data_IF_091505354163
#
_entry.id   IF_091505354163
#
_cell.length_a   1.000
_cell.length_b   1.000
_cell.length_c   1.000
_cell.angle_alpha   90.00
_cell.angle_beta   90.00
_cell.angle_gamma   90.00
#
_symmetry.space_group_name_H-M   'P 1'
#
loop_
_entity.id
_entity.type
_entity.pdbx_description
1 polymer ?
#
# COMPACT_ATOMS: atom_id res chain seq x y z
N UNK A 1 15.93 -9.56 11.37
CA UNK A 1 16.44 -10.27 10.23
C UNK A 1 15.33 -10.32 9.02
N UNK A 2 15.40 -10.65 8.28
CA UNK A 2 14.37 -11.09 7.20
C UNK A 2 14.64 -12.92 7.00
N UNK A 3 13.47 -13.15 6.65
CA UNK A 3 12.67 -15.08 6.41
C UNK A 3 12.34 -14.62 4.96
N UNK A 4 12.76 -16.17 4.16
CA UNK A 4 12.10 -16.19 3.06
C UNK A 4 10.65 -16.92 3.17
N UNK A 5 9.43 -16.50 2.34
CA UNK A 5 8.39 -16.93 2.54
C UNK A 5 8.47 -18.81 1.93
N UNK A 6 8.89 -18.88 1.31
CA UNK A 6 9.00 -19.96 0.58
C UNK A 6 10.23 -21.35 1.22
N UNK A 7 11.20 -20.96 1.46
CA UNK A 7 11.90 -21.89 1.66
C UNK A 7 12.57 -21.23 3.22
N UNK A 8 11.79 -20.83 3.99
CA UNK A 8 12.22 -19.79 5.47
C UNK A 8 13.54 -19.78 5.74
N UNK A 9 14.91 -19.89 4.74
CA UNK A 9 15.84 -19.12 4.76
C UNK A 9 15.91 -17.58 5.12
N UNK A 10 17.08 -17.69 6.31
CA UNK A 10 17.30 -16.18 6.36
C UNK A 10 18.50 -15.46 6.19
N UNK A 11 17.90 -14.28 5.93
CA UNK A 11 19.41 -13.06 5.12
C UNK A 11 19.48 -11.71 6.44
N UNK A 12 20.48 -11.24 6.13
CA UNK A 12 20.36 -10.03 7.11
C UNK A 12 19.42 -8.93 6.28
N UNK A 13 19.34 -7.95 7.09
CA UNK A 13 18.33 -6.72 6.81
C UNK A 13 19.01 -5.94 5.83
N UNK A 14 20.15 -5.72 6.17
CA UNK A 14 21.16 -5.29 5.30
C UNK A 14 21.44 -5.41 3.83
N UNK A 15 21.04 -7.01 3.61
CA UNK A 15 21.22 -7.69 2.11
C UNK A 15 20.36 -6.15 1.28
N UNK A 16 21.60 -6.41 0.18
CA UNK A 16 20.75 -5.95 -1.45
C UNK A 16 20.14 -6.91 -1.95
N UNK A 17 19.71 -7.95 -1.61
CA UNK A 17 18.73 -9.09 -2.68
C UNK A 17 17.33 -8.91 -2.68
N UNK A 18 16.72 -8.60 -3.32
CA UNK A 18 15.37 -8.36 -3.58
C UNK A 18 14.64 -9.44 -3.19
N UNK A 19 14.77 -10.22 -3.55
CA UNK A 19 13.93 -11.98 -3.24
C UNK A 19 14.87 -12.93 -2.77
N UNK A 20 14.79 -14.04 -1.95
CA UNK A 20 15.47 -15.14 -1.65
C UNK A 20 16.35 -15.94 -3.03
N UNK A 21 17.18 -16.51 -3.07
CA UNK A 21 17.56 -17.57 -4.19
C UNK A 21 17.09 -18.09 -4.93
N UNK A 22 16.00 -19.04 -4.00
CA UNK A 22 15.00 -19.64 -4.46
C UNK A 22 13.89 -18.72 -4.61
N UNK A 23 13.91 -17.98 -4.99
CA UNK A 23 12.10 -17.05 -5.50
C UNK A 23 11.53 -16.90 -4.86
N UNK A 24 11.69 -16.77 -3.60
CA UNK A 24 10.18 -16.27 -2.43
C UNK A 24 10.97 -15.03 -2.00
N UNK A 25 9.73 -14.51 -1.94
CA UNK A 25 10.17 -12.86 -0.85
C UNK A 25 10.14 -13.03 0.37
N UNK A 26 10.72 -11.99 1.07
CA UNK A 26 11.33 -11.36 1.96
C UNK A 26 10.58 -11.05 2.84
N UNK A 27 10.31 -12.02 4.16
CA UNK A 27 8.91 -11.08 5.24
C UNK A 27 10.69 -10.70 5.92
N UNK A 28 9.86 -10.05 7.37
CA UNK A 28 10.46 -9.34 8.51
C UNK A 28 10.22 -10.42 9.67
N UNK A 29 11.21 -10.81 10.29
CA UNK A 29 11.03 -11.91 11.59
C UNK A 29 12.00 -10.92 12.43
N UNK A 30 11.75 -10.08 13.42
CA UNK A 30 11.81 -9.51 14.67
C UNK A 30 11.02 -9.53 16.07
N UNK A 31 11.20 -9.33 17.10
CA UNK A 31 10.83 -8.97 18.19
C UNK A 31 10.43 -7.72 18.48
N UNK A 32 8.79 -8.27 17.77
CA UNK A 32 7.94 -7.41 17.68
C UNK A 32 6.71 -7.22 19.59
N UNK A 33 6.97 -5.85 20.17
CA UNK A 33 5.95 -6.16 21.21
C UNK A 33 5.07 -6.30 21.47
N UNK A 34 4.31 -6.84 22.30
CA UNK A 34 2.62 -6.61 22.48
C UNK A 34 2.25 -4.65 22.19
N UNK A 35 0.88 -4.95 21.80
CA UNK A 35 0.25 -3.27 21.21
C UNK A 35 0.12 -2.64 23.02
N UNK A 36 0.76 -1.72 23.05
CA UNK A 36 0.41 -1.18 24.30
C UNK A 36 0.13 0.73 23.44
N UNK A 37 -0.60 1.48 24.10
CA UNK A 37 -0.84 2.98 23.95
C UNK A 37 0.30 3.34 24.39
N UNK A 38 1.02 2.80 25.67
CA UNK A 38 1.85 3.90 26.59
C UNK A 38 3.17 3.72 25.32
N UNK A 39 3.66 2.85 24.45
CA UNK A 39 4.57 2.51 23.58
C UNK A 39 4.47 3.68 22.56
N UNK A 40 3.42 4.62 22.30
CA UNK A 40 2.80 5.41 21.09
C UNK A 40 3.64 7.13 21.80
N UNK A 41 4.70 7.04 20.77
CA UNK A 41 5.32 8.72 21.11
C UNK A 41 4.54 9.58 20.43
N UNK A 42 3.59 9.96 21.70
CA UNK A 42 2.46 11.20 21.25
C UNK A 42 2.77 12.50 20.60
N UNK A 43 4.15 12.66 21.28
CA UNK A 43 4.62 14.19 21.15
C UNK A 43 5.32 13.97 19.51
N UNK A 44 5.64 12.83 18.75
CA UNK A 44 6.02 12.75 17.28
C UNK A 44 4.41 12.63 16.33
N UNK A 45 4.63 13.41 15.46
CA UNK A 45 2.99 13.51 14.83
C UNK A 45 2.98 12.55 13.65
N UNK A 46 4.57 12.55 13.13
CA UNK A 46 4.51 11.23 12.05
C UNK A 46 4.01 9.77 12.34
N UNK A 47 4.13 9.10 11.03
CA UNK A 47 4.00 7.66 11.48
C UNK A 47 4.89 6.94 12.52
N UNK A 48 5.91 7.97 12.72
CA UNK A 48 6.88 7.02 13.60
C UNK A 48 6.49 7.34 14.77
N UNK A 49 5.55 7.67 15.26
CA UNK A 49 4.91 7.95 16.78
C UNK A 49 4.49 6.18 16.91
N UNK A 50 4.54 5.33 16.03
CA UNK A 50 4.64 3.76 16.38
C UNK A 50 5.82 2.84 15.89
N UNK A 51 6.76 3.64 15.89
CA UNK A 51 7.98 3.41 15.89
C UNK A 51 8.40 1.98 16.91
N UNK A 52 8.24 1.85 17.94
CA UNK A 52 8.27 0.86 18.93
C UNK A 52 7.60 -0.44 18.28
N UNK A 53 7.05 -0.31 17.33
CA UNK A 53 5.80 -1.36 16.55
C UNK A 53 6.74 -1.73 15.14
N UNK A 54 7.74 -1.29 14.91
CA UNK A 54 8.87 -1.17 13.82
C UNK A 54 9.86 -1.62 13.84
N UNK A 55 10.87 -2.27 13.14
CA UNK A 55 12.09 -2.79 13.27
C UNK A 55 13.40 -2.08 12.40
N UNK A 56 12.55 -0.54 12.91
CA UNK A 56 13.56 0.19 12.95
C UNK A 56 15.03 0.46 14.27
N UNK A 57 16.40 0.79 13.94
CA UNK A 57 17.44 0.69 14.18
C UNK A 57 17.60 1.96 14.49
N UNK A 58 17.90 3.09 15.35
CA UNK A 58 18.27 4.32 15.72
C UNK A 58 17.45 5.69 15.35
N UNK A 59 17.76 6.42 15.09
CA UNK A 59 16.83 7.67 14.75
C UNK A 59 16.97 8.34 13.18
N UNK A 60 17.25 7.28 12.32
CA UNK A 60 17.65 7.81 10.71
C UNK A 60 16.11 8.12 10.22
N UNK A 61 14.78 7.91 11.15
CA UNK A 61 13.72 7.96 10.24
C UNK A 61 13.61 9.90 10.16
N UNK A 62 14.41 10.09 11.70
CA UNK A 62 14.22 11.91 12.05
C UNK A 62 14.54 12.59 10.87
N UNK A 63 14.90 12.07 9.70
CA UNK A 63 16.18 12.45 9.01
C UNK A 63 15.27 12.53 7.45
N UNK A 64 14.25 11.44 7.53
CA UNK A 64 13.59 10.89 6.66
C UNK A 64 12.22 11.78 6.53
N UNK A 65 11.90 11.31 8.05
CA UNK A 65 10.07 12.13 7.46
C UNK A 65 9.53 13.48 7.44
N UNK A 66 8.84 13.65 6.76
CA UNK A 66 7.66 14.49 5.58
C UNK A 66 6.68 15.14 6.38
N UNK A 67 6.41 14.30 7.86
CA UNK A 67 5.19 14.61 8.52
C UNK A 67 3.99 13.68 8.12
N UNK A 68 4.31 12.52 7.29
CA UNK A 68 2.98 11.97 7.00
C UNK A 68 2.52 11.26 8.10
N UNK A 69 1.08 10.90 8.20
CA UNK A 69 0.59 10.23 8.95
C UNK A 69 -0.70 10.96 9.30
N UNK A 70 -1.49 10.68 10.55
CA UNK A 70 -2.09 11.49 11.55
C UNK A 70 -3.15 11.89 10.93
N UNK A 71 -3.41 11.32 9.32
CA UNK A 71 -4.33 11.35 8.57
C UNK A 71 -6.39 11.55 9.18
N UNK A 72 -7.14 12.70 8.93
CA UNK A 72 -8.13 12.52 10.02
C UNK A 72 -9.33 11.47 9.35
N UNK A 73 -10.06 10.67 10.53
CA UNK A 73 -11.34 10.29 10.18
C UNK A 73 -12.48 10.93 10.02
N UNK A 74 -13.28 11.73 8.90
CA UNK A 74 -14.26 12.38 8.71
C UNK A 74 -15.63 11.34 8.47
N UNK A 75 -16.55 11.69 9.48
CA UNK A 75 -18.50 11.03 9.23
C UNK A 75 -18.37 11.27 7.97
N UNK A 76 -18.79 10.57 6.89
CA UNK A 76 -19.42 10.74 6.28
C UNK A 76 -21.07 10.49 6.09
N UNK A 77 -21.51 9.77 6.16
CA UNK A 77 -22.85 9.87 6.95
C UNK A 77 -23.18 8.76 8.45
N UNK A 78 -24.34 8.27 8.80
CA UNK A 78 -23.95 8.07 9.92
C UNK A 78 -24.05 6.45 9.80
N UNK A 79 -23.20 5.70 8.81
CA UNK A 79 -23.10 4.07 8.51
C UNK A 79 -21.45 4.20 8.16
N UNK A 80 -20.93 5.20 7.30
CA UNK A 80 -19.37 5.49 6.67
C UNK A 80 -18.64 6.19 7.48
N UNK A 81 -17.51 5.63 7.59
CA UNK A 81 -16.13 6.89 7.87
C UNK A 81 -15.51 6.81 7.06
N UNK A 82 -14.68 7.89 6.56
CA UNK A 82 -13.80 8.23 5.89
C UNK A 82 -12.44 8.38 5.52
N UNK A 83 -11.16 7.18 5.82
CA UNK A 83 -9.60 7.73 6.87
C UNK A 83 -9.28 8.20 5.73
N UNK A 84 -8.97 9.81 5.32
CA UNK A 84 -8.32 10.42 4.60
C UNK A 84 -7.13 10.29 4.35
N UNK A 85 -6.41 9.22 3.86
CA UNK A 85 -4.91 8.99 3.58
C UNK A 85 -4.54 9.39 2.62
N UNK A 86 -4.82 10.21 1.77
CA UNK A 86 -4.23 10.86 0.94
C UNK A 86 -4.36 12.35 1.31
N UNK A 87 -4.48 12.73 2.62
CA UNK A 87 -4.15 13.60 2.99
C UNK A 87 -2.77 13.52 3.78
N UNK A 88 -1.25 13.09 2.88
CA UNK A 88 0.04 13.01 2.83
C UNK A 88 0.79 13.97 2.00
N UNK A 89 2.25 14.20 2.28
CA UNK A 89 3.08 15.07 1.89
C UNK A 89 2.79 15.05 0.37
N UNK A 90 2.99 13.50 -0.62
CA UNK A 90 3.06 13.04 -2.02
C UNK A 90 1.01 13.12 -2.13
N UNK A 91 0.39 13.32 -1.24
CA UNK A 91 -1.08 12.90 -1.71
C UNK A 91 -1.29 11.79 -1.70
N UNK A 92 -1.04 10.69 -0.66
CA UNK A 92 -1.37 9.05 -1.03
C UNK A 92 -0.82 8.49 -0.10
N UNK A 93 -1.94 7.13 0.16
CA UNK A 93 -1.29 6.58 1.46
C UNK A 93 0.39 5.77 1.11
N UNK A 94 0.94 5.62 -0.04
CA UNK A 94 2.23 5.07 -0.20
C UNK A 94 3.38 5.87 0.41
N UNK A 95 2.79 7.39 1.11
CA UNK A 95 4.09 7.72 2.02
C UNK A 95 4.41 6.83 3.39
N UNK A 96 3.22 6.06 3.67
CA UNK A 96 3.47 5.43 5.03
C UNK A 96 4.72 4.06 4.90
N UNK A 97 4.36 3.68 3.47
CA UNK A 97 5.40 2.67 2.91
C UNK A 97 6.50 3.42 2.77
N UNK A 98 6.69 4.17 2.16
CA UNK A 98 8.10 4.55 1.38
C UNK A 98 8.91 5.27 2.68
N UNK A 99 8.20 6.30 3.60
CA UNK A 99 8.91 6.62 4.54
C UNK A 99 9.82 5.86 5.51
N UNK A 100 9.09 4.52 5.30
CA UNK A 100 9.90 3.18 6.70
C UNK A 100 11.02 2.71 5.47
N UNK A 101 10.47 2.77 4.23
CA UNK A 101 10.93 1.78 3.10
C UNK A 101 12.99 2.63 3.28
N UNK A 102 12.45 4.15 2.90
CA UNK A 102 13.72 4.57 2.94
C UNK A 102 14.57 5.09 4.15
N UNK A 103 14.09 5.20 5.19
CA UNK A 103 14.59 5.21 6.74
C UNK A 103 15.16 4.09 6.55
N UNK A 104 14.98 2.50 6.33
CA UNK A 104 15.62 1.42 6.13
C UNK A 104 16.81 1.98 5.23
N UNK A 105 16.42 2.14 4.17
CA UNK A 105 17.85 2.00 2.97
C UNK A 105 19.09 2.94 3.69
N UNK A 106 18.23 4.00 4.30
CA UNK A 106 19.22 5.45 4.68
C UNK A 106 20.09 4.41 5.69
N UNK A 107 19.63 4.21 7.13
CA UNK A 107 20.18 3.61 7.81
C UNK A 107 21.02 2.25 7.46
N UNK A 108 20.77 1.94 6.42
CA UNK A 108 21.77 0.69 5.79
C UNK A 108 23.27 0.90 4.97
N UNK A 109 22.78 2.42 4.48
CA UNK A 109 23.66 3.24 3.76
C UNK A 109 23.88 3.09 2.54
N UNK A 110 22.46 2.64 2.13
CA UNK A 110 22.24 2.95 0.68
C UNK A 110 22.45 4.30 0.25
N UNK A 111 22.79 4.50 -0.98
CA UNK A 111 23.11 6.12 -1.87
C UNK A 111 22.28 6.03 -2.90
N UNK A 112 21.68 4.49 -3.62
CA UNK A 112 20.91 5.06 -5.03
C UNK A 112 19.93 3.87 -4.87
N UNK A 113 18.84 4.16 -5.53
CA UNK A 113 17.79 3.57 -5.78
C UNK A 113 16.96 2.97 -6.97
N UNK A 114 16.51 1.88 -7.56
CA UNK A 114 15.82 2.26 -8.23
C UNK A 114 14.47 1.73 -8.03
N UNK A 115 13.10 1.77 -8.99
CA UNK A 115 12.22 1.72 -8.92
C UNK A 115 11.36 1.65 -10.23
N UNK A 116 10.44 0.97 -9.82
CA UNK A 116 9.46 0.57 -11.59
C UNK A 116 8.03 1.11 -11.38
N UNK A 117 7.86 1.80 -10.84
CA UNK A 117 6.36 2.56 -10.24
C UNK A 117 6.14 4.04 -11.33
N UNK A 118 5.57 3.98 -12.04
CA UNK A 118 4.66 5.07 -12.70
C UNK A 118 3.83 6.15 -11.90
N UNK A 119 3.01 5.48 -10.99
CA UNK A 119 2.15 5.92 -9.88
C UNK A 119 2.03 6.18 -8.62
N UNK A 120 1.50 6.33 -7.39
CA UNK A 120 1.55 6.55 -6.20
C UNK A 120 3.09 6.31 -5.67
N UNK A 121 2.90 5.05 -5.64
CA UNK A 121 4.65 4.39 -5.07
C UNK A 121 5.66 4.67 -5.66
N UNK A 122 6.19 5.05 -7.13
CA UNK A 122 7.31 6.02 -7.55
C UNK A 122 7.50 7.41 -6.91
N UNK A 123 6.15 7.98 -7.22
CA UNK A 123 6.21 9.31 -6.50
C UNK A 123 6.75 9.50 -5.41
N UNK A 124 5.95 8.56 -4.62
CA UNK A 124 6.43 8.50 -3.08
C UNK A 124 8.03 8.10 -2.58
N UNK A 125 8.22 7.05 -3.27
CA UNK A 125 9.63 6.85 -3.20
C UNK A 125 10.51 7.84 -3.67
N UNK A 126 10.25 8.87 -4.95
CA UNK A 126 11.48 9.78 -5.64
C UNK A 126 11.14 11.04 -4.36
N UNK A 127 10.05 10.97 -3.69
CA UNK A 127 9.91 12.28 -2.63
C UNK A 127 10.77 11.80 -1.29
N UNK A 128 10.86 11.18 -0.96
CA UNK A 128 11.23 10.53 0.23
C UNK A 128 12.92 10.16 -0.01
N UNK A 129 13.35 10.08 -0.87
CA UNK A 129 14.81 10.07 -1.70
C UNK A 129 15.20 11.30 -1.79
N UNK A 130 14.57 12.07 -2.30
CA UNK A 130 14.77 13.54 -2.45
C UNK A 130 15.19 14.15 -1.05
N UNK A 131 14.12 13.72 -0.25
CA UNK A 131 14.70 14.20 1.41
C UNK A 131 15.46 14.25 1.75
N UNK A 132 16.22 12.96 1.52
CA UNK A 132 17.74 12.46 2.30
C UNK A 132 18.68 12.50 1.37
N UNK A 133 18.35 12.86 0.08
CA UNK A 133 20.15 12.83 -0.49
C UNK A 133 20.11 11.63 -1.31
N UNK A 134 19.44 10.74 -1.66
CA UNK A 134 19.24 9.44 -1.96
C UNK A 134 19.33 9.23 -3.63
N UNK A 135 20.06 9.14 -4.12
CA UNK A 135 20.00 8.88 -5.93
C UNK A 135 18.84 8.27 -6.22
N UNK A 136 17.50 8.78 -7.04
CA UNK A 136 16.85 7.79 -7.31
C UNK A 136 16.27 7.66 -8.83
N UNK A 137 16.47 6.54 -9.40
CA UNK A 137 15.74 5.99 -10.72
C UNK A 137 13.93 5.33 -10.48
N UNK A 138 13.46 6.28 -11.75
CA UNK A 138 11.88 5.61 -11.28
C UNK A 138 12.07 4.68 -13.23
N UNK A 139 12.00 3.53 -13.34
CA UNK A 139 11.47 3.20 -14.79
C UNK A 139 10.18 3.47 -14.50
N UNK A 140 9.81 4.16 -15.96
CA UNK A 140 7.93 3.82 -16.21
C UNK A 140 7.70 3.48 -17.70
N UNK A 141 7.06 2.84 -17.97
CA UNK A 141 6.74 2.41 -19.30
C UNK A 141 6.29 3.45 -20.13
N UNK A 142 6.32 3.19 -21.68
CA UNK A 142 6.19 4.07 -22.41
C UNK A 142 4.67 4.44 -22.33
N UNK A 143 4.27 5.85 -22.77
CA UNK A 143 2.64 6.05 -22.66
C UNK A 143 2.42 6.24 -21.13
N UNK A 144 3.36 6.11 -20.03
CA UNK A 144 3.04 6.84 -18.86
C UNK A 144 3.04 8.68 -19.08
N UNK A 145 1.65 9.12 -18.26
CA UNK A 145 1.52 10.60 -18.34
C UNK A 145 2.66 11.55 -18.32
N UNK A 146 2.69 12.49 -19.09
CA UNK A 146 3.74 13.61 -18.69
C UNK A 146 3.55 14.26 -17.23
N UNK A 147 2.32 14.49 -16.44
CA UNK A 147 1.97 15.08 -15.80
C UNK A 147 2.75 13.96 -14.75
N UNK A 148 2.49 12.65 -14.56
CA UNK A 148 2.89 11.47 -13.81
C UNK A 148 4.67 11.58 -13.52
N UNK A 149 5.25 12.20 -14.57
CA UNK A 149 7.08 12.42 -14.77
C UNK A 149 7.44 13.13 -14.72
N UNK A 150 6.73 14.43 -15.08
CA UNK A 150 7.08 15.62 -13.97
C UNK A 150 7.01 15.54 -12.82
N UNK A 151 6.00 15.04 -12.03
CA UNK A 151 6.10 14.68 -10.30
C UNK A 151 6.79 14.26 -9.78
N UNK A 152 7.35 12.90 -10.39
CA UNK A 152 8.18 12.27 -9.77
C UNK A 152 9.88 13.28 -10.30
N UNK A 153 10.05 13.82 -11.71
CA UNK A 153 11.30 14.65 -11.74
C UNK A 153 11.20 16.28 -10.66
N UNK A 154 10.41 16.17 -10.60
CA UNK A 154 10.28 17.64 -9.37
C UNK A 154 10.61 17.04 -7.93
N UNK A 155 10.92 15.75 -7.92
CA UNK A 155 11.66 15.52 -6.63
C UNK A 155 13.00 15.08 -6.59
N UNK A 156 13.36 15.20 -7.78
CA UNK A 156 15.10 15.15 -8.57
C UNK A 156 15.20 14.10 -9.04
N UNK A 157 14.36 12.58 -8.73
CA UNK A 157 14.32 11.56 -9.58
C UNK A 157 14.90 11.56 -11.13
N UNK A 158 15.74 10.57 -11.41
CA UNK A 158 15.45 10.72 -12.78
C UNK A 158 14.35 9.22 -13.69
N UNK A 159 13.85 9.98 -14.12
CA UNK A 159 12.81 8.87 -14.71
C UNK A 159 13.54 8.60 -16.16
N UNK A 160 13.67 7.00 -16.65
CA UNK A 160 13.80 6.29 -17.58
C UNK A 160 12.19 5.73 -18.09
N UNK A 161 12.37 6.04 -19.55
CA UNK A 161 11.22 6.08 -19.93
C UNK A 161 11.52 4.52 -20.68
N UNK A 162 10.93 3.49 -20.97
CA UNK A 162 11.55 2.28 -21.28
C UNK A 162 9.72 2.04 -22.30
N UNK A 163 10.42 1.41 -23.36
CA UNK A 163 9.71 1.20 -24.11
C UNK A 163 8.86 -0.18 -24.41
N UNK A 164 7.53 -0.50 -24.70
CA UNK A 164 6.59 -1.52 -24.94
C UNK A 164 5.55 -1.70 -23.22
N UNK A 165 5.76 -2.94 -22.60
CA UNK A 165 4.94 -3.02 -21.79
C UNK A 165 5.53 -2.67 -20.21
N UNK A 166 4.40 -2.59 -19.36
CA UNK A 166 4.96 -2.16 -17.99
C UNK A 166 5.73 -3.45 -17.24
N UNK A 167 5.45 -4.95 -17.93
CA UNK A 167 6.24 -6.18 -17.50
C UNK A 167 7.68 -6.01 -17.93
N UNK A 168 8.13 -5.45 -18.95
CA UNK A 168 9.21 -5.46 -19.84
C UNK A 168 10.09 -3.71 -19.33
N UNK A 169 9.17 -3.36 -18.87
CA UNK A 169 10.03 -1.93 -17.76
C UNK A 169 10.35 -2.17 -16.31
N UNK A 170 9.75 -3.21 -15.86
CA UNK A 170 10.33 -4.29 -14.60
C UNK A 170 11.70 -5.03 -14.87
N UNK A 171 11.17 -5.53 -16.10
CA UNK A 171 12.38 -6.45 -15.84
C UNK A 171 13.75 -5.83 -16.77
N UNK A 172 13.45 -4.38 -17.32
CA UNK A 172 14.37 -3.49 -17.49
C UNK A 172 15.05 -2.84 -16.26
N UNK A 173 14.60 -2.37 -15.26
CA UNK A 173 14.48 -2.01 -13.98
C UNK A 173 15.28 -2.71 -13.36
N UNK A 174 15.07 -4.22 -13.15
CA UNK A 174 15.74 -5.12 -12.58
C UNK A 174 17.26 -5.42 -12.65
N UNK A 175 17.24 -5.55 -14.22
CA UNK A 175 18.71 -5.48 -14.80
C UNK A 175 19.29 -4.37 -14.50
N UNK A 176 19.30 -3.32 -14.23
CA UNK A 176 20.22 -2.55 -13.37
C UNK A 176 20.21 -3.01 -12.29
N UNK A 177 19.76 -3.34 -11.26
CA UNK A 177 19.99 -3.76 -9.78
C UNK A 177 20.96 -4.73 -9.75
N UNK A 178 20.66 -5.99 -11.02
CA UNK A 178 22.04 -7.01 -11.24
C UNK A 178 23.28 -6.10 -11.57
N UNK A 179 23.21 -5.58 -12.51
CA UNK A 179 24.13 -5.35 -13.36
C UNK A 179 25.56 -3.71 -12.33
N UNK A 180 24.59 -2.98 -12.02
CA UNK A 180 25.31 -1.82 -11.42
C UNK A 180 25.30 -2.13 -10.08
N UNK A 181 24.51 -2.84 -9.00
CA UNK A 181 24.58 -2.63 -7.76
C UNK A 181 23.91 -2.06 -7.01
N UNK A 182 22.46 -2.00 -7.82
CA UNK A 182 21.72 -0.24 -6.96
C UNK A 182 20.44 -1.33 -6.15
N UNK A 183 19.69 -0.50 -5.07
CA UNK A 183 18.90 -1.26 -4.01
C UNK A 183 17.79 -0.93 -5.35
N UNK A 184 16.87 -2.27 -5.06
CA UNK A 184 15.90 -1.98 -5.16
C UNK A 184 14.41 -1.93 -4.36
N UNK A 185 14.39 -0.04 -4.19
CA UNK A 185 12.97 0.09 -3.78
C UNK A 185 11.69 -0.24 -3.64
N UNK A 186 11.39 -1.56 -3.91
CA UNK A 186 10.39 -1.58 -4.53
C UNK A 186 9.32 -2.16 -3.34
N UNK A 187 8.38 -1.78 -3.78
CA UNK A 187 7.26 -0.93 -2.35
C UNK A 187 6.45 -2.34 -2.39
N UNK A 188 6.67 -3.69 -3.66
CA UNK A 188 5.75 -4.96 -3.16
C UNK A 188 6.95 -6.20 -2.76
N UNK A 189 8.07 -5.53 -3.03
CA UNK A 189 9.26 -6.75 -2.83
C UNK A 189 9.17 -6.30 -1.09
N UNK A 190 10.05 -4.95 -0.78
CA UNK A 190 10.49 -4.62 0.04
C UNK A 190 9.72 -5.08 1.57
N UNK A 191 9.95 -5.79 2.46
CA UNK A 191 8.61 -5.88 3.39
C UNK A 191 8.64 -4.80 4.50
N UNK A 192 9.66 -3.53 5.13
CA UNK A 192 9.77 -2.60 5.24
C UNK A 192 8.79 -1.67 4.95
N UNK A 193 7.94 -1.80 3.52
CA UNK A 193 7.39 -1.10 3.62
C UNK A 193 5.81 -1.20 4.14
N UNK A 194 5.84 -2.54 4.20
CA UNK A 194 4.27 -3.44 4.49
C UNK A 194 4.09 -2.47 6.48
N UNK A 195 5.64 -2.53 7.15
CA UNK A 195 5.64 -1.47 8.38
C UNK A 195 5.50 -0.63 8.02
N UNK A 196 5.63 0.35 7.80
CA UNK A 196 4.97 1.75 6.96
C UNK A 196 3.55 1.59 7.04
N UNK A 197 2.66 0.84 6.16
CA UNK A 197 1.27 0.60 6.04
C UNK A 197 0.69 -0.12 7.47
N UNK A 198 1.12 -0.69 8.03
CA UNK A 198 0.48 -1.00 9.38
C UNK A 198 0.29 0.37 10.21
N UNK A 199 0.64 0.96 10.26
CA UNK A 199 0.45 2.45 10.63
C UNK A 199 -0.97 2.71 10.38
N UNK A 200 -1.62 2.65 9.28
CA UNK A 200 -3.21 2.78 8.72
C UNK A 200 -4.19 2.14 10.23
N UNK A 201 -3.63 1.40 10.43
CA UNK A 201 -4.39 0.73 11.54
C UNK A 201 -4.39 0.82 12.95
N UNK A 202 -3.34 1.46 13.26
CA UNK A 202 -2.45 1.86 14.75
C UNK A 202 -3.16 3.29 14.57
N UNK A 203 -3.55 3.78 13.39
CA UNK A 203 -4.18 5.31 13.88
C UNK A 203 -5.31 5.28 13.69
N UNK A 204 -6.17 4.42 13.14
CA UNK A 204 -7.96 4.10 13.31
C UNK A 204 -7.57 3.75 14.60
N UNK A 205 -7.18 2.61 15.09
CA UNK A 205 -7.33 2.33 16.53
C UNK A 205 -7.22 3.75 17.61
N UNK A 206 -5.99 4.15 17.50
CA UNK A 206 -5.18 5.59 18.14
C UNK A 206 -6.88 6.48 18.09
N UNK A 207 -7.03 7.02 16.92
CA UNK A 207 -8.28 8.06 16.63
C UNK A 207 -9.82 7.56 17.20
N UNK A 208 -10.07 6.05 17.10
CA UNK A 208 -11.26 5.83 17.15
C UNK A 208 -11.44 5.32 18.82
N UNK A 209 -10.30 4.71 19.96
CA UNK A 209 -10.15 3.78 20.53
C UNK A 209 -11.37 2.22 20.79
N UNK A 210 -11.26 2.00 19.06
CA UNK A 210 -11.89 0.79 18.76
C UNK A 210 -11.37 0.90 17.02
N UNK A 211 -11.85 -0.65 16.59
CA UNK A 211 -12.02 -1.25 15.21
C UNK A 211 -13.02 -0.88 14.53
N UNK A 212 -13.17 -0.11 13.48
CA UNK A 212 -14.89 -0.32 12.63
C UNK A 212 -14.98 -1.62 12.63
N UNK A 213 -16.08 -2.16 12.77
CA UNK A 213 -16.53 -3.37 11.80
C UNK A 213 -16.66 -4.16 10.79
N UNK A 214 -16.17 -2.92 9.78
CA UNK A 214 -16.59 -3.23 8.46
C UNK A 214 -15.25 -2.09 7.74
N UNK A 215 -14.51 -2.88 7.36
CA UNK A 215 -13.28 -2.11 6.31
C UNK A 215 -13.03 -2.19 5.54
N UNK A 216 -12.90 -1.50 4.17
CA UNK A 216 -13.10 -1.52 2.48
C UNK A 216 -11.72 -0.77 1.95
N UNK A 217 -11.06 -1.72 2.03
CA UNK A 217 -9.15 -1.84 1.03
C UNK A 217 -9.38 -1.94 -0.10
N UNK A 218 -8.88 -1.35 -1.31
CA UNK A 218 -8.42 -1.39 -2.65
C UNK A 218 -7.39 -2.19 -2.79
N UNK A 219 -7.34 -3.15 -3.40
CA UNK A 219 -6.17 -4.03 -3.96
C UNK A 219 -5.57 -4.20 -5.40
N UNK A 220 -4.67 -4.13 -4.99
CA UNK A 220 -3.85 -4.41 -6.72
C UNK A 220 -2.55 -5.62 -6.06
N UNK A 221 -1.38 -4.80 -5.45
CA UNK A 221 -0.40 -5.37 -5.40
C UNK A 221 -0.16 -5.72 -3.60
N UNK A 222 -1.44 -5.49 -2.88
CA UNK A 222 -1.92 -5.56 -1.53
C UNK A 222 -1.10 -5.44 -0.47
N UNK A 223 -0.84 -4.16 -1.03
CA UNK A 223 0.51 -3.27 0.28
C UNK A 223 -0.20 -2.43 1.29
N UNK A 224 -1.44 -2.12 0.91
CA UNK A 224 -2.12 -1.33 2.11
C UNK A 224 -2.92 -2.67 3.10
N UNK A 225 -3.60 -3.38 1.78
CA UNK A 225 -4.36 -4.68 2.54
C UNK A 225 -3.54 -5.47 3.64
N UNK A 226 -2.48 -5.84 3.01
CA UNK A 226 -1.40 -6.83 3.72
C UNK A 226 -0.93 -6.07 5.19
N UNK A 227 -0.13 -4.71 5.13
CA UNK A 227 -0.45 -3.84 5.77
C UNK A 227 -1.21 -3.82 7.25
N UNK A 228 -2.43 -3.26 6.81
CA UNK A 228 -3.90 -3.50 7.75
C UNK A 228 -3.72 -4.75 8.09
N UNK A 229 -3.92 -5.52 7.42
CA UNK A 229 -3.66 -7.11 8.28
C UNK A 229 -3.26 -7.64 8.76
N UNK A 230 -1.49 -7.16 8.98
CA UNK A 230 -0.34 -7.37 10.24
C UNK A 230 -0.83 -6.56 11.12
N UNK A 231 -1.24 -5.51 10.89
CA UNK A 231 -1.31 -4.68 12.17
C UNK A 231 -2.60 -5.33 12.73
N UNK A 232 -3.78 -5.49 12.12
CA UNK A 232 -4.92 -6.36 12.70
C UNK A 232 -4.36 -7.54 13.56
N UNK A 233 -3.76 -8.47 12.69
CA UNK A 233 -3.17 -9.35 13.93
C UNK A 233 -2.25 -9.11 14.84
N UNK A 234 -1.45 -8.26 14.93
CA UNK A 234 -1.17 -7.73 15.81
C UNK A 234 -1.86 -7.11 16.65
N UNK A 235 -2.85 -6.40 16.81
CA UNK A 235 -3.51 -5.98 17.87
C UNK A 235 -4.46 -7.04 18.49
N UNK A 236 -5.08 -8.25 17.44
CA UNK A 236 -5.41 -9.29 17.92
C UNK A 236 -4.98 -10.48 18.98
N UNK A 237 -3.37 -10.44 18.39
CA UNK A 237 -2.49 -10.99 19.23
C UNK A 237 -2.00 -10.94 20.99
N UNK A 238 -2.17 -9.20 20.52
CA UNK A 238 -2.21 -8.45 22.03
C UNK A 238 -3.35 -8.22 22.66
N UNK A 239 -4.55 -8.99 22.05
CA UNK A 239 -5.79 -8.99 23.16
C UNK A 239 -6.21 -7.49 22.96
N UNK A 240 -6.17 -6.30 22.28
CA UNK A 240 -6.52 -5.53 21.84
C UNK A 240 -7.75 -4.78 21.27
N UNK A 241 -7.79 -6.45 20.91
CA UNK A 241 -9.60 -6.61 20.09
C UNK A 241 -9.75 -7.95 20.13
N UNK A 242 -10.95 -8.41 20.20
CA UNK A 242 -11.39 -9.34 20.38
C UNK A 242 -11.38 -10.24 19.23
N UNK A 243 -11.91 -10.04 17.84
CA UNK A 243 -11.94 -10.20 16.74
C UNK A 243 -11.27 -9.46 16.03
N UNK A 244 -11.12 -10.07 14.51
CA UNK A 244 -10.53 -9.44 13.48
C UNK A 244 -12.36 -8.75 12.59
N UNK A 245 -12.01 -7.43 12.43
CA UNK A 245 -13.24 -7.12 11.55
C UNK A 245 -13.82 -7.36 10.41
N UNK A 246 -14.38 -7.40 9.93
CA UNK A 246 -14.98 -7.80 8.30
C UNK A 246 -14.30 -6.68 7.42
N UNK A 247 -13.36 -7.54 6.88
CA UNK A 247 -12.53 -6.94 6.01
C UNK A 247 -12.83 -7.56 4.20
N UNK A 248 -13.38 -6.12 3.51
CA UNK A 248 -13.70 -6.32 1.57
C UNK A 248 -12.82 -6.14 1.16
N UNK A 249 -12.17 -6.83 0.91
CA UNK A 249 -10.92 -6.55 -0.33
C UNK A 249 -11.71 -6.37 -1.85
N UNK A 250 -11.31 -4.69 -1.96
CA UNK A 250 -11.79 -4.19 -3.49
C UNK A 250 -11.00 -4.69 -5.05
N UNK A 251 -11.61 -5.14 -5.82
CA UNK A 251 -10.87 -5.08 -7.12
C UNK A 251 -12.31 -4.23 -8.34
N UNK A 252 -11.33 -4.07 -9.29
CA UNK A 252 -11.67 -3.57 -10.35
C UNK A 252 -12.20 -5.02 -11.10
N UNK A 253 -13.38 -4.98 -11.81
CA UNK A 253 -14.64 -6.13 -12.44
C UNK A 253 -13.04 -5.92 -13.80
N UNK A 254 -12.66 -4.86 -14.20
CA UNK A 254 -11.80 -5.31 -15.17
C UNK A 254 -9.88 -5.83 -15.28
N UNK A 255 -9.88 -6.64 -13.64
CA UNK A 255 -8.48 -7.01 -13.47
C UNK A 255 -9.23 -7.05 -12.07
N UNK A 256 -9.20 -8.05 -11.74
CA UNK A 256 -9.85 -9.24 -10.80
C UNK A 256 -9.11 -10.44 -10.71
N UNK A 257 -7.81 -10.69 -10.45
CA UNK A 257 -7.26 -12.02 -10.15
C UNK A 257 -8.03 -13.18 -9.03
N UNK A 258 -7.49 -11.99 -7.95
CA UNK A 258 -8.28 -12.44 -6.60
C UNK A 258 -9.31 -12.64 -6.32
N UNK A 259 -10.31 -11.83 -7.00
CA UNK A 259 -11.86 -12.15 -6.87
C UNK A 259 -12.17 -13.73 -7.80
N UNK A 260 -11.64 -13.89 -8.63
CA UNK A 260 -11.75 -15.11 -9.69
C UNK A 260 -10.95 -15.83 -9.01
N UNK A 261 -9.81 -15.80 -8.40
CA UNK A 261 -9.30 -16.93 -7.19
C UNK A 261 -10.28 -17.47 -6.12
N UNK A 262 -10.92 -16.30 -5.37
CA UNK A 262 -11.20 -16.50 -4.37
C UNK A 262 -12.39 -17.45 -4.67
N UNK A 263 -13.40 -17.20 -5.45
CA UNK A 263 -14.30 -17.70 -6.02
C UNK A 263 -14.44 -19.07 -6.35
N UNK A 264 -13.54 -19.44 -6.68
CA UNK A 264 -12.78 -20.79 -7.47
C UNK A 264 -11.91 -21.64 -6.23
N UNK A 265 -11.77 -20.88 -5.51
CA UNK A 265 -11.11 -21.62 -4.02
C UNK A 265 -9.50 -21.92 -4.62
N UNK A 266 -9.16 -20.96 -5.21
CA UNK A 266 -7.57 -21.12 -5.75
C UNK A 266 -6.98 -20.67 -4.69
N UNK A 267 -5.54 -21.22 -4.52
CA UNK A 267 -4.37 -20.27 -3.19
C UNK A 267 -3.31 -19.47 -3.89
N UNK A 268 -3.65 -19.32 -5.71
CA UNK A 268 -2.88 -18.37 -6.19
C UNK A 268 -3.80 -17.82 -7.34
N UNK A 269 -3.15 -16.17 -7.11
CA UNK A 269 -4.13 -15.44 -8.34
C UNK A 269 -4.27 -16.30 -9.35
N UNK A 270 -5.71 -15.84 -9.98
CA UNK A 270 -6.49 -16.60 -11.18
C UNK A 270 -5.78 -15.64 -12.50
N UNK A 271 -5.48 -16.95 -13.26
CA UNK A 271 -5.11 -16.13 -14.70
C UNK A 271 -6.12 -15.25 -15.45
N UNK A 272 -6.11 -13.86 -15.12
CA UNK A 272 -6.61 -13.09 -15.96
C UNK A 272 -6.54 -12.38 -17.05
N UNK A 273 -6.98 -11.89 -17.65
CA UNK A 273 -7.12 -11.12 -18.96
C UNK A 273 -7.14 -9.45 -18.79
N UNK A 274 -6.22 -8.37 -18.16
CA UNK A 274 -6.77 -7.15 -17.77
C UNK A 274 -7.30 -6.60 -19.38
N UNK A 275 -8.53 -5.68 -18.57
CA UNK A 275 -8.82 -4.53 -19.70
C UNK A 275 -8.61 -3.27 -19.05
N UNK A 276 -8.57 -2.34 -20.15
CA UNK A 276 -8.67 -0.94 -19.10
C UNK A 276 -9.21 -0.64 -18.35
N UNK A 277 -8.99 0.21 -17.31
CA UNK A 277 -9.58 0.41 -15.69
C UNK A 277 -9.33 1.85 -15.74
N UNK A 278 -9.94 2.36 -14.99
CA UNK A 278 -10.08 4.29 -14.35
C UNK A 278 -9.45 3.79 -13.28
N UNK A 279 -9.48 2.55 -12.66
CA UNK A 279 -9.47 2.25 -11.60
C UNK A 279 -7.39 1.98 -11.26
N UNK A 280 -6.95 2.53 -11.85
CA UNK A 280 -5.37 2.22 -12.62
C UNK A 280 -4.39 1.54 -10.98
N UNK A 281 -4.93 2.17 -9.92
CA UNK A 281 -3.85 2.17 -8.62
C UNK A 281 -4.04 0.42 -8.50
N UNK A 282 -5.36 -0.37 -9.00
CA UNK A 282 -5.73 -1.68 -8.51
C UNK A 282 -5.40 -2.31 -9.74
N UNK A 283 -5.42 -1.84 -10.83
CA UNK A 283 -4.89 -2.35 -12.43
C UNK A 283 -3.54 -3.28 -12.14
N UNK A 284 -3.97 -4.73 -11.42
CA UNK A 284 -2.45 -5.24 -11.13
C UNK A 284 -3.14 -7.26 -11.60
N UNK A 285 -2.80 -7.66 -12.48
CA UNK A 285 -3.10 -8.52 -13.16
C UNK A 285 -2.60 -9.44 -12.36
N UNK A 286 -1.56 -9.97 -12.20
CA UNK A 286 -0.37 -10.37 -11.49
C UNK A 286 0.41 -10.10 -9.93
N UNK A 287 -0.60 -10.44 -9.09
CA UNK A 287 -0.31 -9.62 -7.75
C UNK A 287 0.82 -10.66 -6.93
N UNK A 288 2.27 -9.87 -7.29
CA UNK A 288 3.27 -10.67 -6.46
C UNK A 288 3.35 -11.22 -5.25
N UNK A 289 2.25 -10.82 -4.04
CA UNK A 289 1.96 -11.31 -2.99
C UNK A 289 0.56 -12.29 -2.98
N UNK A 290 0.05 -12.03 -4.53
CA UNK A 290 -1.04 -12.70 -4.51
C UNK A 290 -1.69 -14.15 -3.19
N UNK A 291 -0.77 -14.65 -3.57
CA UNK A 291 -0.91 -16.05 -2.38
C UNK A 291 -1.01 -15.60 -0.79
N UNK A 292 0.14 -14.74 -0.49
CA UNK A 292 -0.26 -13.93 0.93
C UNK A 292 -1.48 -13.48 0.93
N UNK A 293 -1.68 -12.78 -0.06
CA UNK A 293 -3.46 -12.00 0.40
C UNK A 293 -4.41 -13.17 0.17
N UNK A 294 -4.51 -14.08 -0.07
CA UNK A 294 -5.42 -15.14 -0.47
C UNK A 294 -5.66 -16.06 0.06
N UNK A 295 -4.14 -16.62 1.44
CA UNK A 295 -3.97 -17.23 2.50
C UNK A 295 -5.01 -16.35 3.71
N UNK A 296 -4.57 -14.68 3.62
CA UNK A 296 -5.57 -13.91 4.58
C UNK A 296 -7.15 -14.24 4.66
N UNK A 297 -7.15 -13.92 3.42
CA UNK A 297 -8.69 -13.53 2.78
C UNK A 297 -9.52 -15.15 3.25
N UNK A 298 -9.01 -16.30 3.24
CA UNK A 298 -9.40 -17.42 3.45
C UNK A 298 -9.25 -17.61 5.29
N UNK A 299 -8.21 -17.35 5.77
CA UNK A 299 -7.94 -17.99 7.47
C UNK A 299 -9.24 -16.95 7.79
N UNK A 300 -9.13 -15.37 7.31
CA UNK A 300 -10.08 -14.81 8.08
C UNK A 300 -11.68 -14.58 7.46
N UNK A 301 -11.82 -15.45 6.69
CA UNK A 301 -12.92 -15.55 5.65
C UNK A 301 -13.66 -14.24 5.41
N UNK A 302 -12.42 -13.78 4.61
CA UNK A 302 -12.98 -11.70 4.13
C UNK A 302 -13.46 -12.30 2.84
N UNK A 303 -14.33 -11.29 2.01
CA UNK A 303 -14.92 -10.94 1.31
C UNK A 303 -13.92 -9.81 0.21
N UNK A 304 -14.23 -10.74 -1.20
CA UNK A 304 -13.40 -9.93 -2.59
C UNK A 304 -15.12 -9.24 -3.16
N UNK A 305 -14.88 -8.23 -3.70
CA UNK A 305 -16.01 -7.57 -4.64
C UNK A 305 -15.48 -6.93 -5.37
N UNK A 306 -15.65 -6.41 -6.63
CA UNK A 306 -15.70 -6.58 -7.73
C UNK A 306 -16.53 -4.88 -7.84
N UNK A 307 -15.42 -3.85 -8.26
CA UNK A 307 -16.45 -2.26 -8.76
C UNK A 307 -16.66 -2.72 -10.14
N UNK A 308 -18.14 -2.68 -10.92
CA UNK A 308 -17.94 -2.31 -11.97
C UNK A 308 -17.27 -0.95 -12.54
N UNK A 309 -16.87 -0.75 -13.85
CA UNK A 309 -16.21 0.29 -14.08
C UNK A 309 -17.04 1.44 -14.55
N UNK A 310 -18.54 1.19 -14.89
CA UNK A 310 -19.97 2.03 -15.20
C UNK A 310 -19.93 2.95 -13.98
N UNK A 311 -19.74 2.38 -12.31
CA UNK A 311 -19.83 3.23 -11.49
C UNK A 311 -18.90 3.66 -10.54
N UNK A 312 -17.58 4.15 -10.98
CA UNK A 312 -16.46 4.80 -10.71
C UNK A 312 -16.66 6.43 -10.91
N UNK A 313 -17.02 6.28 -11.77
CA UNK A 313 -17.08 8.18 -12.61
C UNK A 313 -18.15 8.66 -11.17
N UNK A 314 -19.70 8.36 -11.43
CA UNK A 314 -20.66 8.12 -10.92
C UNK A 314 -20.24 8.43 -9.04
N UNK A 315 -19.37 7.76 -8.59
CA UNK A 315 -19.12 7.97 -7.32
C UNK A 315 -18.41 8.72 -7.09
N UNK A 316 -17.32 9.12 -7.98
CA UNK A 316 -16.46 10.31 -8.09
C UNK A 316 -16.99 11.68 -7.72
N UNK A 317 -17.72 11.97 -8.61
CA UNK A 317 -18.78 12.78 -8.70
C UNK A 317 -19.76 12.69 -7.28
N UNK A 318 -20.28 12.36 -6.76
CA UNK A 318 -21.29 12.33 -5.60
C UNK A 318 -20.20 12.11 -4.61
N UNK A 319 -19.31 12.00 -4.06
CA UNK A 319 -18.05 12.20 -3.26
C UNK A 319 -17.30 13.82 -3.89
N UNK A 320 -17.31 14.32 -4.77
CA UNK A 320 -16.73 15.71 -5.55
C UNK A 320 -17.77 16.78 -4.86
N UNK A 321 -19.23 16.31 -5.08
CA UNK A 321 -20.42 16.93 -4.49
C UNK A 321 -20.32 17.20 -3.09
N UNK A 322 -19.99 16.42 -2.31
CA UNK A 322 -19.75 16.14 -1.02
C UNK A 322 -18.53 17.21 -0.58
N UNK A 323 -17.33 17.76 -1.39
CA UNK A 323 -16.12 18.13 -1.22
C UNK A 323 -15.37 17.45 -1.04
N UNK A 324 -14.92 15.92 -1.52
CA UNK A 324 -14.31 14.94 -1.41
C UNK A 324 -13.65 14.65 -2.95
N UNK A 325 -12.61 15.32 -3.51
CA UNK A 325 -12.33 15.11 -4.65
C UNK A 325 -11.01 14.23 -4.73
N UNK A 326 -11.17 12.83 -4.82
CA UNK A 326 -10.41 12.09 -4.94
C UNK A 326 -10.04 11.10 -6.35
N UNK A 327 -8.78 10.04 -6.83
CA UNK A 327 -8.57 9.39 -7.25
C UNK A 327 -9.47 8.41 -7.39
N UNK A 328 -9.48 7.99 -9.11
CA UNK A 328 -10.64 6.94 -9.62
C UNK A 328 -10.77 5.55 -8.90
N UNK A 329 -9.56 4.86 -8.27
CA UNK A 329 -9.27 3.45 -7.55
C UNK A 329 -10.15 4.12 -5.97
N UNK A 330 -9.87 5.46 -5.36
CA UNK A 330 -10.63 5.51 -4.22
C UNK A 330 -12.25 5.50 -4.48
N UNK A 331 -12.15 6.61 -5.49
CA UNK A 331 -13.85 6.38 -5.78
C UNK A 331 -14.17 5.32 -5.91
N UNK A 332 -13.79 4.30 -6.79
CA UNK A 332 -14.29 2.61 -7.01
C UNK A 332 -14.11 2.06 -5.67
N UNK A 333 -13.67 2.54 -4.46
CA UNK A 333 -13.46 1.98 -2.69
C UNK A 333 -14.56 2.32 -2.30
N UNK A 334 -15.35 3.74 -2.16
CA UNK A 334 -16.95 3.74 -2.48
C UNK A 334 -17.92 3.41 -3.06
N UNK A 335 -17.63 3.39 -4.53
CA UNK A 335 -18.76 2.55 -5.30
C UNK A 335 -19.12 0.95 -4.67
N UNK A 336 -17.84 0.16 -4.07
CA UNK A 336 -17.78 -0.81 -3.65
C UNK A 336 -18.44 -0.81 -2.37
N UNK A 337 -18.25 -0.12 -1.73
CA UNK A 337 -19.28 -0.38 0.02
C UNK A 337 -20.65 0.22 -1.13
N UNK A 338 -21.53 1.14 -2.03
CA UNK A 338 -22.96 0.99 -2.34
C UNK A 338 -22.94 -0.66 -3.16
N UNK A 339 -22.13 -1.23 -3.58
CA UNK A 339 -22.59 -2.46 -3.94
C UNK A 339 -22.64 -3.59 -3.29
N UNK A 340 -21.64 -3.39 -1.96
CA UNK A 340 -21.73 -4.32 -1.34
C UNK A 340 -23.09 -4.26 0.03
N UNK A 341 -23.90 -2.85 0.04
CA UNK A 341 -24.50 -2.67 0.72
C UNK A 341 -26.42 -2.70 -0.07
N UNK A 342 -26.13 -2.72 -1.63
CA UNK A 342 -26.82 -3.31 -2.17
C UNK A 342 -27.17 -4.79 -2.11
N UNK A 343 -25.94 -5.39 -1.91
CA UNK A 343 -25.71 -6.91 -2.03
C UNK A 343 -26.74 -7.82 -0.30
N UNK A 344 -25.95 -6.69 0.40
CA UNK A 344 -25.95 -7.69 2.20
C UNK A 344 -26.86 -6.96 2.96
N UNK A 345 -27.33 -5.78 2.70
CA UNK A 345 -28.04 -5.00 3.44
C UNK A 345 -27.39 -3.43 3.91
N UNK A 346 -28.18 -2.43 4.92
CA UNK A 346 -26.68 -1.95 5.35
C UNK A 346 -25.91 -2.37 6.19
N UNK A 347 -24.63 -1.50 6.07
CA UNK A 347 -23.70 -2.02 6.50
C UNK A 347 -22.54 -1.31 7.66
N UNK A 348 -23.49 -0.96 8.72
CA UNK A 348 -23.38 0.30 9.75
C UNK A 348 -21.67 0.21 10.30
N UNK A 349 -20.90 0.97 10.47
CA UNK A 349 -19.44 1.27 11.21
C UNK A 349 -18.67 0.64 10.16
N UNK A 350 -19.20 1.35 8.87
CA UNK A 350 -18.14 1.30 7.81
C UNK A 350 -16.69 2.19 7.62
N UNK A 351 -15.59 1.70 7.52
CA UNK A 351 -14.68 2.47 7.11
C UNK A 351 -14.34 2.20 6.14
N UNK A 352 -14.02 3.19 4.92
CA UNK A 352 -13.32 3.62 3.40
C UNK A 352 -12.42 4.07 3.19
N UNK A 353 -10.84 3.37 3.11
CA UNK A 353 -9.45 4.18 2.78
C UNK A 353 -9.90 5.26 1.52
N UNK A 354 -9.08 6.78 1.80
CA UNK A 354 -9.54 7.38 0.58
C UNK A 354 -7.76 7.79 0.35
N UNK A 355 -7.90 6.53 -0.47
CA UNK A 355 -6.08 6.60 -0.75
C UNK A 355 -5.05 7.21 -1.64
N UNK A 356 -5.92 8.10 -2.72
CA UNK A 356 -5.11 9.23 -3.44
C UNK A 356 -5.97 10.13 -3.60
N UNK A 357 -5.44 11.18 -3.83
CA UNK A 357 -6.27 12.81 -4.19
C UNK A 357 -6.47 12.99 -5.60
N UNK A 358 -7.88 13.28 -5.96
CA UNK A 358 -8.19 13.70 -7.20
C UNK A 358 -7.03 14.27 -8.36
N UNK A 359 -6.41 15.31 -7.12
CA UNK A 359 -5.74 16.72 -8.25
C UNK A 359 -4.48 15.95 -9.35
N UNK A 360 -4.04 14.36 -8.47
CA UNK A 360 -3.03 13.99 -9.39
C UNK A 360 -3.67 12.99 -10.54
N UNK A 361 -4.72 13.31 -10.85
CA UNK A 361 -5.37 12.37 -11.91
C UNK A 361 -5.25 13.39 -12.67
N UNK A 362 -5.15 12.62 -14.68
CA UNK A 362 -5.18 13.30 -15.60
C UNK A 362 -6.51 13.37 -16.21
N UNK A 363 -7.70 12.91 -15.40
CA UNK A 363 -9.37 13.01 -16.04
C UNK A 363 -9.96 13.74 -14.79
#
# INVERSE_FOLDING_TARGET
QYVCSKCGRTADVATRAEKCACGGLWKLDYDLPKFDEALIDRDEWSIFRYRAFMPLDGDTWRQVTLGEGMTPIVRFDDDLLLKMDYYMPTLSFKDRGAAVLISHCKAIGVDSVVQDSSGNAGNSVAAYCGRVGIDCEIFVPEGTSPKKIDMIRAHGARVNIVPGTRDHCADVCRARVTEEGKYYANHVYNPFFYEGTKTYIYEVYEQLHRIPENIFLPVGNGTLFLGAVFALEHLLKSGVIAKMPNIIAVQSEHCAPLAAAAERGLHEPADVTPTPTLAEGIAIGKPMRGAEILEKIYKYNMRVITIPEADILPARAELARRGIYCEHTTAGNYAAYKKYCAIYGRTPDSLITMCGAGLKSDH
#
